data_IF_359455869784
#
_entry.id   IF_359455869784
#
_cell.length_a   1.000
_cell.length_b   1.000
_cell.length_c   1.000
_cell.angle_alpha   90.00
_cell.angle_beta   90.00
_cell.angle_gamma   90.00
#
_symmetry.space_group_name_H-M   'P 1'
#
loop_
_entity.id
_entity.type
_entity.pdbx_description
1 polymer ?
#
# COMPACT_ATOMS: atom_id res chain seq x y z
N UNK A 1 -33.52 -0.77 8.68
CA UNK A 1 -32.25 -1.93 8.55
C UNK A 1 -31.75 -1.70 7.65
N UNK A 2 -30.33 -1.29 7.54
CA UNK A 2 -28.95 -0.74 6.33
C UNK A 2 -28.68 -1.69 5.52
N UNK A 3 -29.27 -1.99 4.25
CA UNK A 3 -29.07 -3.12 3.54
C UNK A 3 -27.44 -3.37 3.50
N UNK A 4 -27.31 -4.96 3.06
CA UNK A 4 -25.43 -5.08 3.32
C UNK A 4 -25.01 -4.11 2.18
N UNK A 5 -23.65 -3.33 1.73
CA UNK A 5 -23.77 -2.99 1.02
C UNK A 5 -22.97 -3.92 -0.06
N UNK A 6 -23.22 -3.97 -1.25
CA UNK A 6 -23.12 -5.01 -2.64
C UNK A 6 -21.77 -4.70 -2.41
N UNK A 7 -21.34 -6.15 -2.87
CA UNK A 7 -19.66 -6.54 -3.47
C UNK A 7 -18.72 -5.14 -4.11
N UNK A 8 -19.66 -4.81 -5.18
CA UNK A 8 -19.31 -3.77 -5.85
C UNK A 8 -18.82 -2.46 -5.08
N UNK A 9 -19.86 -1.91 -4.56
CA UNK A 9 -19.73 -0.71 -3.18
C UNK A 9 -18.52 -1.23 -2.21
N UNK A 10 -18.30 -1.82 -1.73
CA UNK A 10 -17.16 -2.42 -0.92
C UNK A 10 -15.77 -2.36 -1.57
N UNK A 11 -15.96 -2.68 -2.93
CA UNK A 11 -14.24 -2.89 -3.69
C UNK A 11 -14.24 -1.37 -3.77
N UNK A 12 -15.03 -0.29 -4.26
CA UNK A 12 -14.94 0.76 -4.37
C UNK A 12 -14.37 1.52 -3.40
N UNK A 13 -14.89 1.22 -1.98
CA UNK A 13 -14.68 2.07 -1.08
C UNK A 13 -13.18 1.01 -0.35
N UNK A 14 -13.10 -0.11 -0.70
CA UNK A 14 -11.42 -0.36 -0.58
C UNK A 14 -10.13 0.09 -1.49
N UNK A 15 -10.90 0.63 -2.87
CA UNK A 15 -9.85 1.24 -4.20
C UNK A 15 -9.43 2.92 -2.68
N UNK A 16 -10.39 3.33 -2.49
CA UNK A 16 -10.85 4.89 -1.77
C UNK A 16 -9.52 4.67 -0.46
N UNK A 17 -9.45 3.69 -0.02
CA UNK A 17 -9.36 3.65 1.31
C UNK A 17 -7.57 3.24 0.97
N UNK A 18 -7.22 2.38 0.06
CA UNK A 18 -5.94 2.02 -0.35
C UNK A 18 -5.47 3.42 -0.83
N UNK A 19 -5.81 3.98 -1.98
CA UNK A 19 -5.70 5.30 -2.75
C UNK A 19 -5.29 6.16 -1.30
N UNK A 20 -6.24 6.63 -0.46
CA UNK A 20 -6.24 7.46 0.80
C UNK A 20 -5.03 7.30 1.58
N UNK A 21 -4.58 5.88 2.27
CA UNK A 21 -3.79 5.35 3.02
C UNK A 21 -2.22 5.85 2.52
N UNK A 22 -2.22 5.33 1.01
CA UNK A 22 -1.20 5.34 -0.01
C UNK A 22 -0.56 6.33 0.41
N UNK A 23 -1.54 7.71 -0.22
CA UNK A 23 -0.92 9.13 -0.29
C UNK A 23 -0.38 9.61 1.11
N UNK A 24 -1.15 9.36 2.04
CA UNK A 24 -0.65 9.51 3.62
C UNK A 24 0.70 8.80 4.05
N UNK A 25 1.37 7.71 3.79
CA UNK A 25 2.06 6.99 3.96
C UNK A 25 3.24 7.79 2.91
N UNK A 26 3.03 7.98 1.48
CA UNK A 26 3.81 8.50 0.40
C UNK A 26 4.33 10.02 0.79
N UNK A 27 3.28 11.15 1.28
CA UNK A 27 3.08 12.14 1.66
C UNK A 27 4.51 12.63 3.16
N UNK A 28 4.20 11.40 3.84
CA UNK A 28 4.64 11.44 5.14
C UNK A 28 6.18 11.35 4.61
N UNK A 29 7.22 9.84 4.24
CA UNK A 29 7.72 9.03 4.00
C UNK A 29 8.67 10.64 2.66
N UNK A 30 8.03 11.35 2.28
CA UNK A 30 9.03 12.67 1.52
C UNK A 30 9.05 13.56 2.58
N UNK A 31 8.03 14.29 2.52
CA UNK A 31 7.82 15.71 3.78
C UNK A 31 8.48 15.35 5.32
N UNK A 32 8.20 14.26 5.43
CA UNK A 32 8.64 14.04 7.27
C UNK A 32 9.55 13.08 6.76
N UNK A 33 10.68 12.55 6.55
CA UNK A 33 11.68 11.68 6.09
C UNK A 33 12.54 11.32 7.96
N UNK A 34 12.90 12.74 8.21
CA UNK A 34 14.00 12.53 8.84
C UNK A 34 12.97 12.29 10.35
N UNK A 35 11.87 12.44 10.48
CA UNK A 35 11.22 11.73 11.79
C UNK A 35 10.73 10.34 11.45
N UNK A 36 10.25 10.22 10.34
CA UNK A 36 9.92 8.91 10.07
C UNK A 36 11.27 7.99 10.40
N UNK A 37 12.38 8.18 9.61
CA UNK A 37 13.85 7.51 9.95
C UNK A 37 13.96 7.11 11.42
N UNK A 38 13.72 8.14 12.19
CA UNK A 38 14.25 8.42 13.75
C UNK A 38 13.20 6.89 14.27
N UNK A 39 11.55 7.01 14.24
CA UNK A 39 10.45 6.47 14.72
C UNK A 39 10.96 5.01 14.11
N UNK A 40 11.27 4.90 13.03
CA UNK A 40 11.57 3.44 12.04
C UNK A 40 12.93 2.86 12.84
N UNK A 41 13.82 3.82 13.54
CA UNK A 41 15.01 3.23 13.63
C UNK A 41 16.03 2.92 12.72
N UNK A 42 15.52 3.60 11.51
CA UNK A 42 16.93 3.47 10.32
C UNK A 42 18.20 4.25 10.78
N UNK A 43 19.28 3.83 9.96
CA UNK A 43 20.16 4.64 10.08
C UNK A 43 20.25 5.89 9.08
N UNK A 44 21.00 6.68 10.25
CA UNK A 44 20.97 8.39 10.13
C UNK A 44 21.75 9.15 8.52
N UNK A 45 22.03 7.93 7.64
CA UNK A 45 22.73 8.03 6.51
C UNK A 45 22.10 8.59 5.02
N UNK A 46 22.36 9.05 4.56
CA UNK A 46 21.89 10.16 2.81
C UNK A 46 21.21 9.08 2.29
N UNK A 47 21.66 7.92 2.55
CA UNK A 47 21.51 6.67 1.54
C UNK A 47 20.06 6.09 2.00
N UNK A 48 20.13 5.87 2.99
CA UNK A 48 18.45 5.36 3.95
C UNK A 48 17.41 6.34 3.54
N UNK A 49 17.51 7.70 4.14
CA UNK A 49 17.05 9.06 3.62
C UNK A 49 16.11 8.74 1.78
N UNK A 50 17.10 8.32 1.36
CA UNK A 50 16.84 8.59 0.04
C UNK A 50 16.23 7.59 -0.10
N UNK A 51 16.31 6.35 -0.13
CA UNK A 51 15.85 4.99 -0.16
C UNK A 51 14.28 5.42 0.72
N UNK A 52 13.80 5.82 1.64
CA UNK A 52 12.81 6.08 2.34
C UNK A 52 11.28 6.82 1.16
N UNK A 53 12.21 8.21 0.97
CA UNK A 53 11.77 8.57 -0.31
C UNK A 53 11.71 7.94 -1.90
N UNK A 54 12.15 7.14 -1.98
CA UNK A 54 11.31 6.14 -3.37
C UNK A 54 10.49 6.04 -3.00
N UNK A 55 10.69 5.23 -2.00
CA UNK A 55 9.68 4.57 -1.12
C UNK A 55 7.99 5.23 -1.62
N UNK A 56 8.44 6.58 -0.72
CA UNK A 56 7.12 7.85 -0.45
C UNK A 56 6.91 8.03 -2.07
N UNK A 57 7.58 7.83 -3.13
CA UNK A 57 7.41 8.02 -4.90
C UNK A 57 6.40 7.34 -5.29
N UNK A 58 6.95 6.20 -4.56
CA UNK A 58 5.93 5.17 -5.65
C UNK A 58 4.54 4.71 -4.43
N UNK A 59 4.51 5.09 -3.31
CA UNK A 59 3.52 4.98 -2.91
C UNK A 59 2.38 5.67 -3.07
N UNK A 60 2.77 7.44 -3.41
CA UNK A 60 2.16 8.05 -4.41
C UNK A 60 1.59 7.76 -5.68
N UNK A 61 2.40 7.49 -6.56
CA UNK A 61 2.19 6.87 -8.27
C UNK A 61 1.24 5.24 -7.69
N UNK A 62 0.98 4.59 -7.07
CA UNK A 62 0.16 3.89 -7.11
C UNK A 62 -1.23 4.39 -6.42
N UNK A 63 -1.09 5.19 -5.45
CA UNK A 63 -2.15 5.98 -4.96
C UNK A 63 -2.93 7.08 -5.95
N UNK A 64 -1.98 7.55 -6.88
CA UNK A 64 -2.60 8.76 -7.66
C UNK A 64 -3.14 7.40 -8.94
N UNK A 65 -2.53 6.52 -8.73
CA UNK A 65 -3.39 5.45 -10.06
C UNK A 65 -4.68 5.03 -9.98
N UNK A 66 -4.97 4.16 -8.05
CA UNK A 66 -5.84 4.33 -7.59
C UNK A 66 -6.78 4.78 -7.84
N UNK A 67 -6.74 6.16 -7.41
CA UNK A 67 -7.58 7.33 -7.28
C UNK A 67 -8.48 7.60 -8.71
N UNK A 68 -7.55 7.82 -9.44
CA UNK A 68 -8.00 7.64 -11.08
C UNK A 68 -8.92 6.89 -11.56
N UNK A 69 -8.37 5.03 -11.03
CA UNK A 69 -9.26 4.36 -11.73
C UNK A 69 -10.80 4.19 -10.54
N UNK A 70 -10.17 4.99 -9.94
CA UNK A 70 -11.59 5.29 -9.16
C UNK A 70 -12.99 6.39 -9.56
N UNK A 71 -11.94 7.53 -10.04
CA UNK A 71 -13.10 8.08 -10.54
C UNK A 71 -13.16 8.25 -11.96
N UNK A 72 -13.02 7.33 -12.52
CA UNK A 72 -12.94 6.73 -14.15
C UNK A 72 -14.24 5.59 -14.05
N UNK A 73 -14.27 4.56 -12.93
CA UNK A 73 -14.78 3.43 -12.39
C UNK A 73 -14.16 2.43 -13.63
N UNK A 74 -12.85 2.40 -13.02
CA UNK A 74 -11.89 1.89 -14.46
C UNK A 74 -11.69 0.74 -13.32
N UNK A 75 -12.66 -0.52 -13.70
CA UNK A 75 -12.43 -2.11 -12.49
C UNK A 75 -11.18 -2.55 -12.58
N UNK A 76 -10.67 -2.75 -14.05
CA UNK A 76 -9.55 -3.41 -14.62
C UNK A 76 -8.55 -3.03 -14.24
N UNK A 77 -7.81 -1.60 -14.42
CA UNK A 77 -6.93 -0.74 -13.64
C UNK A 77 -7.10 -0.91 -12.11
N UNK A 78 -8.09 -0.65 -11.69
CA UNK A 78 -8.09 -0.52 -10.24
C UNK A 78 -7.75 -2.04 -9.34
N UNK A 79 -7.94 -2.89 -10.52
CA UNK A 79 -7.31 -4.67 -10.02
C UNK A 79 -5.93 -4.89 -9.78
N UNK A 80 -5.20 -3.91 -11.17
CA UNK A 80 -4.34 -4.48 -11.70
C UNK A 80 -2.99 -3.07 -10.72
N UNK A 81 -3.87 -1.99 -10.51
CA UNK A 81 -2.81 -1.43 -8.99
C UNK A 81 -3.20 -2.06 -7.84
N UNK A 82 -4.19 -2.60 -7.47
CA UNK A 82 -4.27 -2.78 -5.95
C UNK A 82 -3.25 -4.11 -6.23
N UNK A 83 -3.27 -5.38 -7.31
CA UNK A 83 -2.76 -6.30 -6.90
C UNK A 83 -0.85 -5.79 -6.73
N UNK A 84 -0.30 -4.99 -7.78
CA UNK A 84 1.01 -3.87 -7.52
C UNK A 84 0.97 -3.45 -6.20
N UNK A 85 0.15 -2.95 -5.61
CA UNK A 85 0.50 -2.44 -4.48
C UNK A 85 0.48 -3.59 -3.26
N UNK A 86 -0.05 -5.01 -3.51
CA UNK A 86 -0.24 -5.64 -2.73
C UNK A 86 1.45 -6.20 -3.14
N UNK A 87 1.65 -6.88 -4.11
CA UNK A 87 3.23 -7.10 -4.69
C UNK A 87 4.43 -6.34 -4.15
N UNK A 88 3.97 -5.22 -3.78
CA UNK A 88 4.93 -4.20 -3.22
C UNK A 88 5.35 -4.12 -1.80
N UNK A 89 4.31 -4.21 -1.25
CA UNK A 89 4.01 -4.80 0.11
C UNK A 89 4.44 -5.78 1.09
N UNK A 90 4.31 -7.02 -0.07
CA UNK A 90 5.01 -8.18 0.57
C UNK A 90 6.94 -8.25 0.09
N UNK A 91 6.99 -7.00 -1.28
CA UNK A 91 8.58 -7.06 -1.12
C UNK A 91 9.28 -6.05 -0.20
N UNK A 92 8.41 -5.19 0.40
CA UNK A 92 8.95 -4.40 1.58
C UNK A 92 9.00 -5.40 2.89
N UNK A 93 8.05 -5.90 3.40
CA UNK A 93 7.86 -7.12 3.94
C UNK A 93 9.19 -7.78 4.12
N UNK A 94 9.20 -8.55 2.92
CA UNK A 94 10.94 -9.47 2.41
C UNK A 94 11.87 -8.68 2.90
N UNK A 95 11.88 -7.70 2.15
CA UNK A 95 13.44 -6.82 1.98
C UNK A 95 13.33 -6.48 3.68
N UNK A 96 12.48 -5.64 4.39
CA UNK A 96 12.38 -5.75 5.79
C UNK A 96 13.30 -6.65 6.85
N UNK A 97 12.05 -8.02 6.31
CA UNK A 97 13.04 -9.20 7.21
C UNK A 97 14.26 -9.08 6.88
N UNK A 98 14.73 -9.43 5.62
CA UNK A 98 16.15 -9.77 5.58
C UNK A 98 16.63 -8.70 5.84
N UNK A 99 16.69 -7.19 6.12
CA UNK A 99 17.43 -6.98 6.53
C UNK A 99 17.69 -6.66 7.83
N UNK A 100 16.28 -6.88 8.46
CA UNK A 100 16.33 -7.43 10.19
C UNK A 100 17.07 -9.11 10.42
N UNK A 101 17.45 -9.51 9.80
CA UNK A 101 18.15 -10.85 9.98
C UNK A 101 19.59 -10.29 10.01
N UNK A 102 20.49 -9.62 8.97
CA UNK A 102 21.73 -8.79 8.77
C UNK A 102 21.76 -7.90 10.08
N UNK A 103 21.10 -7.41 11.00
CA UNK A 103 20.89 -6.56 12.49
C UNK A 103 20.50 -5.13 11.47
N UNK A 104 20.64 -4.89 10.79
CA UNK A 104 20.27 -3.26 9.83
C UNK A 104 19.19 -2.91 10.23
N UNK A 105 17.99 -3.61 10.66
CA UNK A 105 16.75 -2.76 11.18
C UNK A 105 16.10 -3.86 12.35
N UNK A 106 15.30 -2.56 13.65
CA UNK A 106 14.99 -3.16 14.79
C UNK A 106 13.77 -4.23 14.44
N UNK A 107 13.69 -5.40 15.03
CA UNK A 107 12.61 -6.18 14.62
C UNK A 107 10.76 -5.30 15.13
N UNK A 108 10.80 -4.64 15.44
CA UNK A 108 9.65 -4.04 15.87
C UNK A 108 9.09 -2.83 14.62
N UNK A 109 10.26 -2.46 13.62
CA UNK A 109 10.16 -2.47 12.24
C UNK A 109 9.13 -3.19 11.21
N UNK A 110 10.18 -4.47 11.36
CA UNK A 110 9.20 -6.01 10.65
C UNK A 110 8.13 -6.13 11.54
N UNK A 111 7.57 -6.12 12.37
CA UNK A 111 5.90 -6.17 12.79
C UNK A 111 5.24 -4.77 12.20
N UNK A 112 5.77 -3.76 12.56
CA UNK A 112 4.99 -2.41 11.71
C UNK A 112 4.83 -2.88 10.15
N UNK A 113 5.88 -3.18 9.68
CA UNK A 113 5.52 -3.19 8.07
C UNK A 113 4.46 -4.37 7.74
N UNK A 114 4.95 -5.43 8.68
CA UNK A 114 4.05 -6.87 8.48
C UNK A 114 2.47 -6.13 8.67
N UNK A 115 2.20 -5.28 10.04
CA UNK A 115 0.89 -5.51 9.95
C UNK A 115 0.32 -4.13 9.10
N UNK A 116 0.74 -3.52 8.74
CA UNK A 116 0.79 -2.68 7.61
C UNK A 116 0.21 -3.31 6.25
N UNK A 117 0.89 -3.97 5.93
CA UNK A 117 1.02 -5.15 4.92
C UNK A 117 -0.56 -5.31 4.82
N UNK A 118 -0.59 -6.38 5.75
CA UNK A 118 -2.51 -6.70 6.32
C UNK A 118 -3.35 -5.91 5.62
N UNK A 119 -4.15 -5.06 6.34
CA UNK A 119 -4.82 -4.47 5.51
C UNK A 119 -4.69 -4.04 4.03
N UNK A 120 -3.53 -3.25 3.44
CA UNK A 120 -3.25 -3.67 1.96
C UNK A 120 -3.47 -5.12 1.42
N UNK A 121 -3.38 -6.25 1.90
CA UNK A 121 -3.83 -7.84 1.23
C UNK A 121 -5.45 -7.74 1.57
N UNK A 122 -5.98 -7.65 2.42
CA UNK A 122 -7.61 -7.67 2.39
C UNK A 122 -8.17 -6.59 1.83
N UNK A 123 -7.61 -5.32 1.34
CA UNK A 123 -8.10 -4.05 0.14
C UNK A 123 -8.22 -5.05 -0.91
N UNK A 124 -6.70 -5.49 -1.26
CA UNK A 124 -6.66 -6.10 -2.61
C UNK A 124 -7.53 -7.17 -2.73
N UNK A 125 -7.66 -8.28 -1.88
CA UNK A 125 -8.81 -8.93 -2.11
C UNK A 125 -10.20 -8.47 -2.27
N UNK A 126 -10.35 -7.88 -1.64
CA UNK A 126 -11.62 -7.14 -1.82
C UNK A 126 -11.81 -6.14 -3.16
N UNK A 127 -11.21 -5.98 -3.66
CA UNK A 127 -11.05 -5.55 -5.20
C UNK A 127 -11.14 -6.50 -6.13
N UNK A 128 -10.22 -7.48 -5.81
CA UNK A 128 -10.49 -8.41 -6.70
C UNK A 128 -11.74 -8.92 -7.04
N UNK A 129 -12.31 -9.61 -5.77
CA UNK A 129 -13.54 -10.00 -5.83
C UNK A 129 -14.41 -9.57 -6.33
N UNK A 130 -14.91 -7.84 -5.58
CA UNK A 130 -15.79 -7.53 -5.93
C UNK A 130 -16.26 -6.50 -7.10
N UNK A 131 -14.84 -6.47 -8.13
CA UNK A 131 -15.23 -6.46 -9.37
C UNK A 131 -15.11 -7.64 -10.77
N UNK A 132 -14.67 -8.60 -9.78
CA UNK A 132 -15.05 -9.95 -10.86
C UNK A 132 -16.46 -10.30 -11.23
N UNK A 133 -17.33 -9.42 -9.92
CA UNK A 133 -18.64 -9.90 -10.37
C UNK A 133 -19.47 -9.51 -11.61
N UNK A 134 -18.56 -8.95 -12.56
CA UNK A 134 -19.14 -8.34 -13.69
C UNK A 134 -18.46 -8.21 -15.08
N UNK A 135 -17.30 -9.09 -14.94
CA UNK A 135 -16.48 -9.39 -16.79
C UNK A 135 -17.48 -10.74 -17.35
N UNK A 136 -17.61 -10.80 -18.47
CA UNK A 136 -17.88 -11.94 -19.00
C UNK A 136 -16.52 -13.11 -18.58
N UNK A 137 -16.32 -14.02 -18.77
CA UNK A 137 -15.32 -14.67 -18.73
C UNK A 137 -14.36 -14.58 -20.02
N UNK A 138 -13.20 -14.78 -19.91
CA UNK A 138 -12.55 -14.77 -21.00
C UNK A 138 -12.86 -15.65 -22.25
#
# INVERSE_FOLDING_TARGET
MASSPTPRTLARRSVALLAATGASIGLGCLLATRPVSRVAGLPEQASARWLLRLFGIRELLLSLGLYRSLRRDDSRQARLLAELTALAQVGDVAATAVTALGGGVPRRVVAGVTLGALPTLACTWLIRRGYAVGEPPP
#
